data_IF_643564851122
#
_entry.id   IF_643564851122
#
_cell.length_a   1.000
_cell.length_b   1.000
_cell.length_c   1.000
_cell.angle_alpha   90.00
_cell.angle_beta   90.00
_cell.angle_gamma   90.00
#
_symmetry.space_group_name_H-M   'P 1'
#
loop_
_entity.id
_entity.type
_entity.pdbx_description
1 polymer ?
#
# COMPACT_ATOMS: atom_id res chain seq x y z
N UNK A 1 39.88 25.22 -59.08
CA UNK A 1 39.87 26.37 -57.81
C UNK A 1 38.06 26.02 -57.51
N UNK A 2 36.97 25.66 -58.68
CA UNK A 2 35.89 25.52 -58.70
C UNK A 2 36.00 24.23 -57.43
N UNK A 3 35.90 23.01 -57.90
CA UNK A 3 36.18 21.68 -57.57
C UNK A 3 36.27 22.33 -55.36
N UNK A 4 37.37 23.18 -55.13
CA UNK A 4 37.43 23.52 -53.76
C UNK A 4 36.36 24.21 -53.42
N UNK A 5 35.62 24.82 -53.89
CA UNK A 5 34.78 26.02 -53.55
C UNK A 5 33.16 25.27 -53.21
N UNK A 6 32.82 24.10 -54.05
CA UNK A 6 31.99 23.20 -54.08
C UNK A 6 31.97 22.55 -53.14
N UNK A 7 33.46 21.84 -52.33
CA UNK A 7 33.48 20.97 -51.25
C UNK A 7 32.91 21.89 -49.80
N UNK A 8 33.64 22.93 -50.32
CA UNK A 8 33.79 23.95 -48.80
C UNK A 8 31.86 24.43 -48.67
N UNK A 9 31.31 24.31 -49.70
CA UNK A 9 29.92 24.51 -49.72
C UNK A 9 28.97 23.59 -49.10
N UNK A 10 29.20 22.44 -49.74
CA UNK A 10 28.89 21.27 -49.48
C UNK A 10 29.12 20.68 -47.80
N UNK A 11 30.78 21.39 -47.29
CA UNK A 11 30.87 21.41 -45.91
C UNK A 11 30.04 22.19 -45.06
N UNK A 12 29.96 23.00 -45.28
CA UNK A 12 29.43 24.05 -44.94
C UNK A 12 27.84 23.71 -44.28
N UNK A 13 26.75 23.16 -45.62
CA UNK A 13 25.83 22.94 -45.57
C UNK A 13 25.11 21.62 -44.79
N UNK A 14 26.38 20.63 -44.49
CA UNK A 14 26.39 19.70 -43.57
C UNK A 14 26.69 19.82 -41.95
N UNK A 15 27.58 21.00 -41.64
CA UNK A 15 27.63 21.62 -40.67
C UNK A 15 26.35 22.21 -40.50
N UNK A 16 25.68 23.16 -40.99
CA UNK A 16 24.08 23.71 -40.63
C UNK A 16 23.58 22.45 -40.43
N UNK A 17 23.19 21.54 -41.17
CA UNK A 17 22.13 20.50 -40.82
C UNK A 17 22.67 19.46 -39.91
N UNK A 18 23.79 19.31 -39.02
CA UNK A 18 24.38 18.63 -37.79
C UNK A 18 24.12 19.77 -36.64
N UNK A 19 24.01 20.79 -36.79
CA UNK A 19 23.13 22.03 -35.78
C UNK A 19 22.00 21.80 -35.81
N UNK A 20 21.02 22.24 -36.56
CA UNK A 20 19.62 21.63 -37.24
C UNK A 20 19.45 20.49 -36.07
N UNK A 21 20.23 18.94 -36.67
CA UNK A 21 19.74 17.89 -35.98
C UNK A 21 19.86 17.84 -34.42
N UNK A 22 20.84 18.21 -34.14
CA UNK A 22 20.78 18.63 -32.44
C UNK A 22 20.47 19.72 -31.76
N UNK A 23 19.74 20.67 -32.76
CA UNK A 23 19.20 21.34 -31.86
C UNK A 23 17.26 20.49 -31.94
N UNK A 24 16.69 19.94 -32.76
CA UNK A 24 15.57 19.18 -32.83
C UNK A 24 15.78 18.17 -31.93
N UNK A 25 16.83 17.48 -31.90
CA UNK A 25 17.33 16.54 -30.71
C UNK A 25 16.64 16.84 -29.33
N UNK A 26 17.65 17.72 -29.03
CA UNK A 26 17.26 18.59 -27.74
C UNK A 26 16.06 18.99 -27.30
N UNK A 27 15.28 19.26 -28.61
CA UNK A 27 13.87 19.94 -28.11
C UNK A 27 12.96 18.32 -27.83
N UNK A 28 13.75 17.20 -28.36
CA UNK A 28 12.84 15.89 -28.34
C UNK A 28 13.17 15.47 -27.06
N UNK A 29 14.14 15.82 -26.24
CA UNK A 29 14.30 15.11 -25.00
C UNK A 29 13.89 16.04 -23.94
N UNK A 30 13.95 17.25 -24.42
CA UNK A 30 12.76 18.68 -23.61
C UNK A 30 11.70 17.63 -23.40
N UNK A 31 10.80 17.42 -24.58
CA UNK A 31 9.58 17.21 -24.52
C UNK A 31 9.70 15.77 -24.12
N UNK A 32 10.12 14.87 -24.02
CA UNK A 32 10.44 13.94 -23.39
C UNK A 32 10.53 13.81 -21.63
N UNK A 33 11.33 14.85 -21.28
CA UNK A 33 11.23 14.88 -20.09
C UNK A 33 9.97 15.46 -19.37
N UNK A 34 9.12 16.54 -20.33
CA UNK A 34 8.21 17.14 -19.90
C UNK A 34 6.64 16.34 -19.72
N UNK A 35 6.88 15.20 -20.78
CA UNK A 35 5.60 14.42 -20.66
C UNK A 35 6.34 13.58 -19.30
N UNK A 36 7.51 13.01 -19.25
CA UNK A 36 7.55 12.68 -18.15
C UNK A 36 7.43 12.64 -16.29
N UNK A 37 7.49 14.22 -16.46
CA UNK A 37 6.78 14.88 -15.61
C UNK A 37 4.90 15.13 -15.38
N UNK A 38 4.65 15.11 -16.65
CA UNK A 38 3.20 14.97 -16.81
C UNK A 38 2.45 13.78 -16.29
N UNK A 39 3.14 12.67 -16.82
CA UNK A 39 2.81 11.47 -16.18
C UNK A 39 3.18 11.47 -14.71
N UNK A 40 3.71 11.55 -14.33
CA UNK A 40 4.02 11.41 -12.87
C UNK A 40 3.35 12.40 -11.95
N UNK A 41 2.51 13.29 -12.61
CA UNK A 41 1.85 14.62 -11.51
C UNK A 41 0.44 13.64 -12.23
N UNK A 42 -0.55 13.49 -12.75
CA UNK A 42 -1.50 12.51 -13.14
C UNK A 42 -0.77 11.43 -12.24
N UNK A 43 -0.33 10.39 -12.38
CA UNK A 43 -0.22 9.42 -11.17
C UNK A 43 -0.48 9.69 -10.00
N UNK A 44 0.29 10.87 -9.38
CA UNK A 44 0.20 11.26 -7.79
C UNK A 44 -1.60 12.03 -7.97
N UNK A 45 -2.64 12.45 -9.10
CA UNK A 45 -3.12 13.01 -8.72
C UNK A 45 -3.95 12.01 -8.33
N UNK A 46 -4.34 10.62 -9.33
CA UNK A 46 -4.75 9.48 -9.41
C UNK A 46 -4.80 9.19 -7.85
N UNK A 47 -3.40 8.88 -7.14
CA UNK A 47 -3.43 8.35 -5.94
C UNK A 47 -3.96 8.89 -4.98
N UNK A 48 -3.96 10.56 -5.10
CA UNK A 48 -4.74 11.62 -3.99
C UNK A 48 -6.25 11.16 -4.36
N UNK A 49 -6.68 11.21 -5.93
CA UNK A 49 -8.25 10.88 -5.87
C UNK A 49 -8.39 9.76 -5.04
N UNK A 50 -7.92 8.75 -4.98
CA UNK A 50 -8.18 7.08 -4.61
C UNK A 50 -8.09 7.40 -3.01
N UNK A 51 -7.08 7.82 -2.75
CA UNK A 51 -6.80 8.24 -1.33
C UNK A 51 -8.19 9.41 -0.49
N UNK A 52 -8.87 10.16 -1.42
CA UNK A 52 -10.14 10.80 -1.30
C UNK A 52 -11.26 10.24 -0.63
N UNK A 53 -11.51 9.16 -1.94
CA UNK A 53 -12.51 7.79 -1.94
C UNK A 53 -12.60 7.55 -0.49
N UNK A 54 -11.43 6.86 -0.71
CA UNK A 54 -11.06 6.27 0.83
C UNK A 54 -11.78 6.83 2.48
N UNK A 55 -10.96 8.14 2.30
CA UNK A 55 -11.39 8.78 2.77
C UNK A 55 -12.96 9.31 3.58
N UNK A 56 -13.91 9.40 2.03
CA UNK A 56 -15.14 9.41 2.02
C UNK A 56 -15.68 8.60 2.70
N UNK A 57 -15.04 7.38 2.44
CA UNK A 57 -15.51 5.47 2.85
C UNK A 57 -15.70 5.80 4.33
N UNK A 58 -14.91 6.31 4.82
CA UNK A 58 -14.63 6.00 6.10
C UNK A 58 -15.28 7.36 6.65
N UNK A 59 -15.13 7.85 6.26
CA UNK A 59 -16.48 9.24 7.09
C UNK A 59 -17.50 8.95 6.68
N UNK A 60 -18.58 8.15 6.18
CA UNK A 60 -19.56 7.60 6.12
C UNK A 60 -19.62 6.16 6.97
N UNK A 61 -18.70 5.28 7.22
CA UNK A 61 -19.03 4.55 8.49
C UNK A 61 -18.53 5.37 9.71
N UNK A 62 -17.65 6.32 9.97
CA UNK A 62 -18.00 6.99 11.41
C UNK A 62 -19.22 7.61 11.59
N UNK A 63 -19.96 8.12 10.21
CA UNK A 63 -21.23 9.14 10.37
C UNK A 63 -22.29 7.55 10.65
N UNK A 64 -22.14 6.73 10.46
CA UNK A 64 -23.15 5.19 10.44
C UNK A 64 -22.97 4.69 11.92
N UNK A 65 -22.02 4.52 12.50
CA UNK A 65 -21.21 4.19 14.32
C UNK A 65 -21.79 4.98 14.70
N UNK A 66 -21.69 6.59 14.59
CA UNK A 66 -22.38 7.39 15.28
C UNK A 66 -23.61 7.60 15.50
N UNK A 67 -24.45 7.09 14.49
CA UNK A 67 -25.81 7.40 14.21
C UNK A 67 -26.55 5.68 15.67
N UNK A 68 -25.60 4.62 15.13
CA UNK A 68 -25.56 3.94 16.38
C UNK A 68 -25.67 3.85 17.66
N UNK A 69 -24.17 4.57 17.80
CA UNK A 69 -24.08 5.10 19.33
C UNK A 69 -25.23 6.16 19.81
N UNK A 70 -25.90 6.85 19.35
CA UNK A 70 -26.72 7.58 19.24
C UNK A 70 -28.43 7.16 19.19
N UNK A 71 -28.75 5.97 18.56
CA UNK A 71 -29.81 5.00 18.78
C UNK A 71 -29.93 4.03 19.83
N UNK A 72 -28.28 3.41 20.41
CA UNK A 72 -28.55 3.09 21.75
C UNK A 72 -28.52 3.34 22.74
N UNK A 73 -28.07 4.64 22.65
CA UNK A 73 -27.88 5.56 23.92
C UNK A 73 -29.70 6.30 24.42
N UNK A 74 -30.39 6.27 23.09
CA UNK A 74 -32.02 6.38 23.53
C UNK A 74 -32.31 5.30 23.99
N UNK A 75 -32.33 4.04 23.94
CA UNK A 75 -33.36 2.78 24.20
C UNK A 75 -32.71 2.05 26.21
N UNK A 76 -31.76 2.60 26.58
CA UNK A 76 -30.81 2.46 27.44
C UNK A 76 -31.18 3.33 28.69
N UNK A 77 -32.30 4.00 28.74
CA UNK A 77 -32.48 5.11 29.72
C UNK A 77 -34.05 4.75 30.25
N UNK A 78 -34.92 3.83 29.35
CA UNK A 78 -36.22 3.31 29.96
C UNK A 78 -36.20 2.41 31.08
N UNK A 79 -35.70 1.34 31.22
CA UNK A 79 -35.96 0.56 32.43
C UNK A 79 -35.25 0.81 33.45
N UNK A 80 -35.80 2.10 34.42
CA UNK A 80 -35.26 2.62 35.56
C UNK A 80 -35.92 1.24 36.46
N UNK A 81 -35.19 -0.11 36.33
CA UNK A 81 -35.60 -0.78 38.00
C UNK A 81 -34.62 -0.36 39.00
N UNK A 82 -36.31 -0.21 40.10
CA UNK A 82 -35.23 0.01 41.85
C UNK A 82 -34.82 -1.35 42.12
N UNK A 83 -34.00 -1.15 42.33
CA UNK A 83 -32.73 -2.26 43.48
C UNK A 83 -33.25 -2.21 44.97
N UNK A 84 -34.20 -3.59 44.85
CA UNK A 84 -33.69 -3.61 46.26
C UNK A 84 -33.45 -5.55 46.84
N UNK A 85 -32.42 -5.78 47.77
CA UNK A 85 -32.49 -6.70 48.29
C UNK A 85 -31.37 -7.57 47.45
N UNK A 86 -29.95 -7.71 48.10
CA UNK A 86 -28.91 -8.05 49.22
C UNK A 86 -29.10 -9.77 48.95
N UNK A 87 -27.62 -10.43 48.77
CA UNK A 87 -27.13 -11.52 48.97
C UNK A 87 -27.79 -12.98 48.10
N UNK A 88 -26.23 -13.59 47.53
CA UNK A 88 -26.16 -14.75 47.30
C UNK A 88 -24.61 -15.33 46.94
N UNK A 89 -24.64 -16.22 47.44
CA UNK A 89 -23.07 -16.57 47.37
C UNK A 89 -22.58 -17.30 46.01
N UNK A 90 -21.37 -17.73 45.94
CA UNK A 90 -20.81 -18.33 44.79
C UNK A 90 -21.16 -19.73 44.44
N UNK A 91 -20.60 -20.39 43.33
CA UNK A 91 -19.33 -20.58 43.38
C UNK A 91 -18.55 -21.19 41.70
N UNK A 92 -16.99 -20.87 42.01
CA UNK A 92 -16.44 -21.13 41.18
C UNK A 92 -16.57 -21.99 39.85
N UNK A 93 -15.56 -21.33 39.12
CA UNK A 93 -15.21 -22.08 37.40
C UNK A 93 -13.94 -21.32 36.47
N UNK A 94 -13.25 -22.11 36.45
CA UNK A 94 -11.88 -22.00 35.71
C UNK A 94 -10.77 -21.01 35.41
N UNK A 95 -9.40 -20.31 36.18
CA UNK A 95 -8.46 -19.87 36.07
C UNK A 95 -8.14 -19.99 34.76
N UNK A 96 -8.29 -19.42 33.73
CA UNK A 96 -7.79 -18.73 32.74
C UNK A 96 -6.51 -17.66 33.25
N UNK A 97 -5.33 -18.17 34.07
CA UNK A 97 -4.29 -17.01 33.96
C UNK A 97 -4.01 -16.45 32.91
N UNK A 98 -4.35 -15.55 32.10
CA UNK A 98 -3.69 -14.70 31.01
C UNK A 98 -2.10 -14.46 31.92
N UNK A 99 -1.52 -14.80 31.72
CA UNK A 99 0.14 -13.94 32.45
C UNK A 99 -0.15 -12.13 31.09
N UNK A 100 0.26 -11.84 32.95
CA UNK A 100 0.48 -10.29 32.49
C UNK A 100 1.73 -10.12 31.89
N UNK A 101 1.38 -10.29 30.35
CA UNK A 101 2.48 -10.19 29.16
C UNK A 101 2.13 -8.67 28.86
N UNK A 102 3.33 -7.93 29.94
CA UNK A 102 4.46 -7.21 29.05
C UNK A 102 3.71 -5.43 29.03
N UNK A 103 2.94 -4.74 29.29
CA UNK A 103 3.16 -3.20 28.95
C UNK A 103 4.20 -2.37 29.29
N UNK A 104 5.22 -3.00 30.29
CA UNK A 104 6.76 -2.67 30.19
C UNK A 104 7.63 -3.32 29.16
N UNK A 105 7.34 -4.51 27.88
CA UNK A 105 8.01 -4.88 27.46
C UNK A 105 7.63 -4.21 25.94
N UNK A 106 6.19 -3.48 25.89
CA UNK A 106 5.68 -2.81 24.64
C UNK A 106 6.30 -1.78 25.05
N UNK A 107 5.66 -0.75 26.05
CA UNK A 107 6.63 0.47 26.22
C UNK A 107 8.42 0.55 26.27
N UNK A 108 8.82 -0.62 26.40
CA UNK A 108 10.31 -0.73 25.93
C UNK A 108 10.61 -0.50 24.65
N UNK A 109 10.04 -1.28 23.86
CA UNK A 109 10.06 -1.65 22.73
C UNK A 109 9.68 -0.33 21.36
N UNK A 110 8.34 0.41 22.07
CA UNK A 110 8.56 1.77 21.25
C UNK A 110 8.88 2.73 21.95
N UNK A 111 9.61 2.90 22.91
CA UNK A 111 10.84 3.36 23.44
C UNK A 111 12.02 3.22 23.04
N UNK A 112 12.83 1.83 22.31
CA UNK A 112 13.37 1.42 21.46
C UNK A 112 13.50 1.81 19.92
N UNK A 113 12.10 1.95 19.23
CA UNK A 113 12.12 2.19 18.37
C UNK A 113 11.82 3.84 17.69
N UNK A 114 12.05 4.07 18.86
CA UNK A 114 11.48 5.73 18.72
C UNK A 114 13.21 6.09 19.31
N UNK A 115 14.02 5.43 19.96
CA UNK A 115 15.89 5.86 20.09
C UNK A 115 16.38 5.26 18.72
N UNK A 116 15.78 3.88 18.17
CA UNK A 116 16.55 3.60 16.95
C UNK A 116 16.11 4.51 15.39
N UNK A 117 14.88 4.63 15.44
CA UNK A 117 14.26 5.79 14.41
C UNK A 117 14.87 7.43 14.57
N UNK A 118 15.08 7.47 15.70
CA UNK A 118 15.63 9.49 15.85
C UNK A 118 16.93 8.58 15.60
N UNK A 119 17.56 7.82 16.69
CA UNK A 119 19.14 7.88 16.16
C UNK A 119 19.68 7.59 14.73
N UNK A 120 18.56 6.41 13.91
CA UNK A 120 18.65 6.43 12.27
C UNK A 120 18.83 8.24 11.69
N UNK A 121 17.49 9.10 12.14
CA UNK A 121 17.36 9.98 11.62
C UNK A 121 18.58 11.08 11.82
N UNK A 122 19.14 10.34 13.41
CA UNK A 122 20.28 11.70 13.67
C UNK A 122 21.99 11.19 12.46
N UNK A 123 21.75 9.63 12.47
CA UNK A 123 22.85 9.42 12.04
C UNK A 123 22.89 9.64 9.91
N UNK A 124 21.33 9.33 9.99
CA UNK A 124 21.16 10.11 8.18
C UNK A 124 21.81 11.24 7.87
N UNK A 125 21.84 12.50 9.00
CA UNK A 125 21.90 13.82 9.53
C UNK A 125 23.44 13.97 9.40
N UNK A 126 24.05 12.99 10.28
CA UNK A 126 25.65 12.44 9.93
C UNK A 126 26.65 12.34 9.19
N UNK A 127 25.46 11.28 8.07
CA UNK A 127 25.95 10.98 6.79
C UNK A 127 24.92 11.71 5.50
N UNK A 128 24.41 12.98 6.18
CA UNK A 128 24.45 13.91 5.06
C UNK A 128 26.03 14.34 4.44
N UNK A 129 25.87 13.35 3.17
CA UNK A 129 27.18 13.99 2.24
C UNK A 129 27.22 15.44 1.99
N UNK A 130 28.20 16.32 2.65
CA UNK A 130 28.34 17.72 2.12
C UNK A 130 27.90 18.51 1.40
N UNK A 131 27.84 17.28 0.46
CA UNK A 131 27.35 17.57 -1.11
C UNK A 131 26.05 17.56 -1.71
N UNK A 132 24.87 16.53 -0.67
CA UNK A 132 23.57 16.82 -0.82
C UNK A 132 23.37 17.98 -0.12
N UNK A 133 23.43 18.66 0.93
CA UNK A 133 23.38 20.11 1.65
C UNK A 133 23.62 21.02 0.34
N UNK A 134 25.17 21.16 -0.17
CA UNK A 134 25.11 21.99 -1.39
C UNK A 134 24.20 21.75 -2.28
N UNK A 135 23.57 20.71 -2.92
CA UNK A 135 22.43 20.24 -3.82
C UNK A 135 21.29 20.99 -3.54
N UNK A 136 21.08 20.62 -2.44
CA UNK A 136 19.82 21.33 -1.77
C UNK A 136 19.94 22.36 -1.40
N UNK A 137 20.84 23.50 -1.34
CA UNK A 137 20.97 25.00 -1.06
C UNK A 137 21.18 25.66 -2.46
N UNK A 138 21.87 24.85 -3.23
CA UNK A 138 21.85 25.53 -4.83
C UNK A 138 20.04 25.31 -5.95
N UNK A 139 19.23 24.25 -5.41
CA UNK A 139 18.01 24.36 -5.79
C UNK A 139 17.42 25.27 -5.34
N UNK A 140 17.54 25.55 -3.83
CA UNK A 140 16.84 26.68 -3.28
C UNK A 140 16.93 28.00 -3.71
N UNK A 141 18.39 27.89 -4.55
CA UNK A 141 18.66 29.45 -4.86
C UNK A 141 18.20 29.16 -5.90
N UNK A 142 18.22 27.94 -7.09
CA UNK A 142 17.77 27.97 -8.11
C UNK A 142 16.17 28.66 -8.29
N UNK A 143 15.47 27.96 -7.60
CA UNK A 143 14.29 28.29 -7.24
C UNK A 143 13.97 30.02 -7.21
N UNK A 144 14.65 30.74 -5.97
CA UNK A 144 14.78 31.78 -5.84
C UNK A 144 14.78 32.58 -6.95
N UNK A 145 16.30 32.33 -7.79
CA UNK A 145 16.53 32.70 -8.50
C UNK A 145 15.24 33.52 -9.87
N UNK A 146 14.52 31.99 -10.07
CA UNK A 146 13.32 31.65 -11.19
C UNK A 146 12.39 32.64 -10.41
N UNK A 147 11.80 32.83 -9.43
CA UNK A 147 11.18 33.88 -8.69
C UNK A 147 11.37 35.27 -8.66
N UNK A 148 12.19 35.70 -8.60
CA UNK A 148 12.85 37.12 -8.97
C UNK A 148 13.10 37.36 -9.97
N UNK A 149 12.97 36.31 -11.48
CA UNK A 149 13.66 36.72 -12.37
C UNK A 149 15.34 36.92 -12.42
N UNK A 150 16.09 36.28 -12.07
CA UNK A 150 17.54 36.80 -11.55
C UNK A 150 18.35 35.64 -12.22
N UNK A 151 19.52 35.65 -12.58
CA UNK A 151 20.65 34.74 -12.83
C UNK A 151 20.65 34.27 -10.93
N UNK A 152 21.20 32.70 -11.11
CA UNK A 152 21.46 31.87 -9.92
C UNK A 152 22.76 32.81 -8.80
N UNK A 153 23.51 33.17 -9.41
CA UNK A 153 24.84 33.54 -9.13
C UNK A 153 24.42 35.34 -8.44
N UNK A 154 23.49 36.01 -9.07
CA UNK A 154 23.17 36.86 -8.45
C UNK A 154 23.29 37.09 -6.73
N UNK A 155 23.85 38.17 -6.29
CA UNK A 155 23.92 38.46 -4.70
C UNK A 155 22.25 38.60 -4.70
N UNK A 156 21.07 39.30 -5.26
CA UNK A 156 20.03 39.18 -4.61
C UNK A 156 19.64 37.68 -4.38
N UNK A 157 19.50 37.13 -4.91
CA UNK A 157 19.37 35.70 -4.90
C UNK A 157 19.94 34.72 -3.56
N UNK A 158 20.99 34.91 -3.38
CA UNK A 158 22.11 34.52 -2.60
C UNK A 158 21.64 35.21 -1.23
N UNK A 159 21.23 36.41 -1.11
CA UNK A 159 20.79 37.17 -0.35
C UNK A 159 19.37 36.46 0.86
N UNK A 160 18.38 36.19 -0.43
CA UNK A 160 17.51 35.98 -0.03
C UNK A 160 17.30 34.52 0.10
N UNK A 161 18.05 33.69 -0.40
CA UNK A 161 18.67 31.92 0.23
C UNK A 161 19.36 31.94 1.47
N UNK A 162 20.43 32.85 2.19
CA UNK A 162 20.52 33.18 3.50
C UNK A 162 19.47 33.49 4.52
N UNK A 163 18.59 34.45 4.02
CA UNK A 163 17.53 34.90 4.58
C UNK A 163 16.47 33.81 5.48
N UNK A 164 16.19 33.19 4.17
CA UNK A 164 15.43 31.72 4.18
C UNK A 164 15.49 30.32 5.11
N UNK A 165 17.34 30.65 5.07
CA UNK A 165 17.70 29.32 5.59
C UNK A 165 17.72 29.56 6.99
N UNK A 166 18.33 30.88 7.41
CA UNK A 166 18.33 31.65 8.88
C UNK A 166 16.83 31.13 9.04
N UNK A 167 15.90 31.92 9.15
CA UNK A 167 14.61 31.81 9.18
C UNK A 167 13.99 30.53 9.66
N UNK A 168 13.93 29.79 8.93
CA UNK A 168 14.25 27.85 9.26
C UNK A 168 15.02 27.67 9.69
N UNK A 169 16.13 27.87 10.28
CA UNK A 169 17.20 27.28 11.18
C UNK A 169 16.41 28.23 12.43
N UNK A 170 16.35 28.74 12.69
CA UNK A 170 14.91 29.62 14.16
C UNK A 170 14.11 28.90 14.04
N UNK A 171 13.18 28.63 12.91
CA UNK A 171 12.03 28.09 13.43
C UNK A 171 12.06 26.30 13.93
N UNK A 172 13.09 26.20 13.49
CA UNK A 172 13.45 24.76 13.43
C UNK A 172 13.83 24.40 15.38
N UNK A 173 14.42 25.72 15.78
CA UNK A 173 15.32 25.55 16.77
C UNK A 173 14.49 26.04 18.18
N UNK A 174 13.08 26.67 17.37
CA UNK A 174 11.81 26.82 18.20
C UNK A 174 10.97 25.76 18.34
N UNK A 175 11.19 25.03 17.35
CA UNK A 175 10.60 23.78 17.54
C UNK A 175 11.03 22.80 17.94
N UNK A 176 12.54 22.69 17.76
CA UNK A 176 13.49 21.45 18.51
C UNK A 176 13.41 21.79 19.99
N UNK A 177 13.46 22.92 20.57
CA UNK A 177 13.51 23.55 21.73
C UNK A 177 11.99 22.60 22.37
N UNK A 178 12.55 21.57 22.97
CA UNK A 178 11.52 20.64 24.01
C UNK A 178 10.79 21.89 24.77
N UNK A 179 9.93 22.47 24.77
CA UNK A 179 9.38 23.76 25.90
C UNK A 179 8.81 22.24 26.40
N UNK A 180 9.31 21.73 27.71
CA UNK A 180 8.82 20.99 29.50
C UNK A 180 7.50 22.28 29.46
N UNK A 181 6.81 21.20 29.52
CA UNK A 181 5.26 22.31 29.85
C UNK A 181 5.72 22.95 30.85
N UNK A 182 6.14 24.29 31.05
CA UNK A 182 6.66 25.03 31.65
C UNK A 182 5.31 25.27 32.57
N UNK A 183 5.10 24.64 34.10
CA UNK A 183 4.27 24.94 35.03
C UNK A 183 3.25 26.47 35.13
N UNK A 184 4.06 27.10 34.21
CA UNK A 184 3.72 29.11 34.19
C UNK A 184 2.20 29.11 33.31
N UNK A 185 1.92 28.62 32.85
CA UNK A 185 0.29 28.24 32.47
C UNK A 185 -0.47 28.54 33.75
N UNK A 186 -0.49 28.23 35.38
CA UNK A 186 -1.15 28.66 35.88
C UNK A 186 -0.73 29.76 36.89
N UNK A 187 0.34 31.29 36.03
CA UNK A 187 0.62 32.21 37.02
C UNK A 187 0.33 33.46 36.30
N UNK A 188 -0.52 33.53 35.46
CA UNK A 188 -1.95 34.35 34.80
C UNK A 188 -2.75 34.27 35.05
N UNK A 189 -3.29 34.33 36.05
CA UNK A 189 -4.53 35.01 37.06
C UNK A 189 -3.76 35.62 38.08
N UNK A 190 -3.88 36.99 37.95
CA UNK A 190 -4.12 38.84 39.37
C UNK A 190 -3.37 37.47 40.60
N UNK A 191 -2.50 38.62 41.01
CA UNK A 191 -1.40 37.98 42.02
C UNK A 191 -2.31 39.03 43.42
N UNK A 192 -3.42 39.36 43.17
CA UNK A 192 -4.31 39.15 44.64
C UNK A 192 -5.47 38.70 44.78
N UNK A 193 -5.70 36.96 44.86
CA UNK A 193 -6.65 36.44 45.38
C UNK A 193 -5.99 35.10 46.35
N UNK A 194 -5.58 35.30 47.35
CA UNK A 194 -4.64 33.97 47.92
C UNK A 194 -5.79 32.81 47.34
N UNK A 195 -5.93 31.67 46.54
CA UNK A 195 -6.26 30.75 45.63
C UNK A 195 -6.25 29.64 46.64
N UNK A 196 -6.43 29.35 47.29
CA UNK A 196 -7.14 27.88 48.01
C UNK A 196 -6.34 26.75 47.44
N UNK A 197 -5.50 26.34 47.99
CA UNK A 197 -4.96 24.89 47.68
C UNK A 197 -5.53 24.32 47.01
N UNK A 198 -6.84 23.98 47.09
CA UNK A 198 -7.55 22.95 46.75
C UNK A 198 -8.12 23.03 44.58
N UNK A 199 -7.91 24.19 44.75
CA UNK A 199 -8.33 24.52 42.95
C UNK A 199 -6.95 23.94 42.09
N UNK A 200 -6.28 24.02 42.47
CA UNK A 200 -4.67 23.88 41.86
C UNK A 200 -4.87 22.16 42.04
N UNK A 201 -5.24 21.33 43.16
CA UNK A 201 -5.60 19.52 42.66
C UNK A 201 -6.82 19.44 42.00
N UNK A 202 -7.78 20.29 41.87
CA UNK A 202 -8.74 19.65 41.46
C UNK A 202 -8.85 19.70 39.41
N UNK A 203 -7.39 20.74 39.27
CA UNK A 203 -7.41 20.50 37.57
C UNK A 203 -6.37 19.95 37.24
N UNK A 204 -5.37 19.27 38.39
CA UNK A 204 -3.89 18.18 38.37
C UNK A 204 -5.04 17.09 37.91
N UNK A 205 -6.06 16.51 39.02
CA UNK A 205 -7.05 15.80 38.18
C UNK A 205 -8.06 15.58 36.94
N UNK A 206 -8.44 17.19 36.70
CA UNK A 206 -8.97 16.61 35.44
C UNK A 206 -8.21 16.57 34.50
N UNK A 207 -7.15 17.11 34.23
CA UNK A 207 -5.78 16.33 33.44
C UNK A 207 -5.20 15.55 33.53
N UNK A 208 -5.19 14.65 34.76
CA UNK A 208 -5.12 13.29 35.00
C UNK A 208 -6.06 11.99 34.33
N UNK A 209 -7.07 12.53 34.47
CA UNK A 209 -8.50 11.90 33.73
C UNK A 209 -8.62 12.43 32.50
N UNK A 210 -8.38 13.48 32.00
CA UNK A 210 -8.21 13.45 30.11
C UNK A 210 -7.12 12.41 29.68
N UNK A 211 -6.17 12.81 30.45
CA UNK A 211 -4.63 11.53 29.91
C UNK A 211 -5.32 10.06 29.90
N UNK A 212 -5.83 9.41 30.98
CA UNK A 212 -5.81 8.55 30.80
C UNK A 212 -7.25 8.04 29.84
N UNK A 213 -8.24 8.85 29.66
CA UNK A 213 -9.25 8.71 28.61
C UNK A 213 -8.51 8.89 27.05
N UNK A 214 -7.67 9.57 27.22
CA UNK A 214 -6.74 9.49 25.44
C UNK A 214 -6.19 8.48 25.61
N UNK A 215 -5.72 8.26 26.48
CA UNK A 215 -4.70 6.32 26.90
C UNK A 215 -5.73 5.54 26.43
N UNK A 216 -6.82 4.93 27.05
CA UNK A 216 -7.85 4.25 26.80
C UNK A 216 -8.41 4.33 25.22
N UNK A 217 -8.76 5.53 24.62
CA UNK A 217 -9.10 5.46 23.18
C UNK A 217 -7.86 5.18 22.51
N UNK A 218 -6.44 5.55 22.60
CA UNK A 218 -5.07 5.27 22.11
C UNK A 218 -5.37 3.59 22.17
N UNK A 219 -5.18 3.09 23.02
CA UNK A 219 -5.75 1.81 23.49
C UNK A 219 -6.82 0.99 22.85
N UNK A 220 -7.71 1.15 22.45
CA UNK A 220 -9.05 1.08 21.41
C UNK A 220 -8.81 0.74 19.95
N UNK A 221 -7.98 2.10 20.02
CA UNK A 221 -7.62 2.68 18.24
C UNK A 221 -6.51 1.71 17.94
N UNK A 222 -5.73 0.77 18.81
CA UNK A 222 -4.43 -0.15 18.75
C UNK A 222 -4.86 -1.39 18.39
N UNK A 223 -6.07 -1.70 19.54
CA UNK A 223 -6.60 -3.09 19.46
C UNK A 223 -7.44 -2.94 18.19
N UNK A 224 -8.19 -1.67 17.83
CA UNK A 224 -8.27 -1.81 16.40
C UNK A 224 -7.93 -2.40 15.36
N UNK A 225 -6.26 -1.72 15.39
CA UNK A 225 -5.47 -1.91 14.16
C UNK A 225 -5.12 -3.03 14.10
N UNK A 226 -4.49 -3.87 15.26
CA UNK A 226 -4.48 -5.47 15.75
C UNK A 226 -5.21 -6.49 14.98
N UNK A 227 -6.47 -5.87 15.23
CA UNK A 227 -7.53 -6.86 15.21
C UNK A 227 -8.07 -6.70 13.56
N UNK A 228 -7.89 -5.44 13.03
CA UNK A 228 -7.27 -5.29 11.16
C UNK A 228 -6.61 -6.27 10.59
N UNK A 229 -5.38 -6.11 11.17
CA UNK A 229 -4.46 -6.55 10.83
C UNK A 229 -4.43 -8.37 10.64
N UNK A 230 -4.85 -8.69 11.82
CA UNK A 230 -5.10 -10.00 12.18
C UNK A 230 -6.39 -10.48 11.09
N UNK A 231 -7.27 -9.90 10.91
CA UNK A 231 -8.32 -10.41 9.82
C UNK A 231 -8.11 -10.26 8.42
N UNK A 232 -6.91 -9.21 7.97
CA UNK A 232 -6.76 -9.26 6.56
C UNK A 232 -5.06 -10.61 6.49
N UNK A 233 -4.49 -11.05 7.26
CA UNK A 233 -3.75 -11.74 7.53
C UNK A 233 -4.41 -13.11 7.17
N UNK A 234 -5.55 -13.26 7.75
CA UNK A 234 -7.00 -14.46 7.68
C UNK A 234 -7.36 -14.45 6.48
N UNK A 235 -7.76 -13.43 5.85
CA UNK A 235 -8.29 -13.28 4.40
C UNK A 235 -7.08 -14.18 3.83
N UNK A 236 -5.65 -13.34 3.71
CA UNK A 236 -4.88 -13.52 2.83
C UNK A 236 -4.47 -15.14 2.74
N UNK A 237 -4.26 -15.49 4.41
CA UNK A 237 -4.32 -16.81 4.09
C UNK A 237 -5.63 -18.34 3.35
N UNK A 238 -6.95 -17.18 3.68
CA UNK A 238 -8.21 -17.96 2.80
C UNK A 238 -7.65 -18.09 1.40
N UNK A 239 -7.12 -16.92 1.04
CA UNK A 239 -7.15 -16.70 -0.39
C UNK A 239 -5.89 -17.90 -0.84
N UNK A 240 -4.74 -17.59 -0.13
CA UNK A 240 -3.78 -18.59 -0.26
C UNK A 240 -4.19 -20.10 -0.53
N UNK A 241 -5.11 -20.32 0.82
CA UNK A 241 -5.23 -21.91 0.68
C UNK A 241 -6.26 -21.83 -0.84
N UNK A 242 -7.17 -21.24 -0.85
CA UNK A 242 -8.09 -21.40 -2.20
C UNK A 242 -7.18 -21.41 -3.33
N UNK A 243 -6.64 -20.45 -3.22
CA UNK A 243 -5.48 -20.70 -4.59
C UNK A 243 -4.92 -21.94 -4.97
N UNK A 244 -4.23 -22.80 -3.80
CA UNK A 244 -3.82 -23.46 -3.36
C UNK A 244 -4.32 -24.88 -3.99
N UNK A 245 -5.87 -24.77 -3.78
CA UNK A 245 -6.71 -25.75 -4.05
C UNK A 245 -7.33 -25.87 -5.31
N UNK A 246 -7.35 -24.95 -5.69
CA UNK A 246 -7.91 -24.30 -6.96
C UNK A 246 -7.37 -24.71 -8.31
N UNK A 247 -5.93 -23.95 -8.43
CA UNK A 247 -4.79 -24.03 -9.15
C UNK A 247 -4.78 -25.42 -10.25
N UNK A 248 -4.48 -26.51 -9.25
CA UNK A 248 -4.01 -27.99 -9.75
C UNK A 248 -5.45 -28.25 -10.68
N UNK A 249 -6.88 -28.15 -10.19
CA UNK A 249 -7.89 -28.27 -10.74
C UNK A 249 -8.39 -27.74 -12.24
N UNK A 250 -7.65 -26.17 -11.59
CA UNK A 250 -8.09 -25.71 -12.98
C UNK A 250 -6.91 -26.31 -14.32
N UNK A 251 -5.88 -26.23 -13.35
CA UNK A 251 -4.73 -26.16 -14.72
C UNK A 251 -4.97 -27.85 -15.33
N UNK A 252 -5.69 -29.25 -14.87
CA UNK A 252 -5.65 -30.29 -14.99
C UNK A 252 -7.10 -30.08 -16.01
N UNK A 253 -7.65 -29.53 -15.84
CA UNK A 253 -9.32 -28.91 -16.54
C UNK A 253 -8.89 -28.53 -17.94
N UNK A 254 -7.86 -27.17 -17.93
CA UNK A 254 -7.26 -26.99 -19.24
C UNK A 254 -6.87 -27.31 -19.78
N UNK A 255 -5.62 -28.40 -19.31
CA UNK A 255 -4.88 -29.73 -19.99
C UNK A 255 -5.86 -30.37 -20.59
N UNK A 256 -6.85 -31.00 -20.11
CA UNK A 256 -7.85 -32.01 -20.58
C UNK A 256 -8.68 -31.15 -21.95
N UNK A 257 -9.22 -29.95 -21.76
CA UNK A 257 -9.52 -29.16 -22.64
C UNK A 257 -8.44 -29.04 -24.10
N UNK A 258 -7.37 -28.79 -23.49
CA UNK A 258 -5.83 -28.30 -24.66
C UNK A 258 -6.01 -30.05 -25.63
N UNK A 259 -6.01 -31.30 -25.10
CA UNK A 259 -6.02 -32.16 -25.75
C UNK A 259 -7.36 -32.66 -26.51
N UNK A 260 -8.37 -32.44 -25.90
CA UNK A 260 -9.31 -33.00 -26.90
C UNK A 260 -9.45 -31.99 -27.96
N UNK A 261 -8.86 -30.58 -27.92
CA UNK A 261 -8.53 -29.70 -28.70
C UNK A 261 -7.71 -29.96 -30.33
N UNK A 262 -6.70 -31.00 -29.43
CA UNK A 262 -6.00 -31.61 -30.46
C UNK A 262 -5.78 -32.71 -31.15
N UNK A 263 -7.16 -33.15 -30.50
CA UNK A 263 -7.13 -34.87 -30.97
C UNK A 263 -8.33 -34.62 -32.52
N UNK A 264 -8.89 -33.09 -32.72
CA UNK A 264 -10.14 -32.67 -33.63
C UNK A 264 -9.97 -33.08 -35.10
N UNK A 265 -9.91 -34.91 -35.60
CA UNK A 265 -9.80 -35.04 -36.55
C UNK A 265 -11.14 -36.35 -36.82
N UNK A 266 -11.65 -36.34 -36.32
CA UNK A 266 -13.13 -37.14 -36.40
C UNK A 266 -14.41 -36.90 -35.92
N UNK A 267 -15.04 -36.56 -36.38
CA UNK A 267 -16.95 -36.55 -36.49
C UNK A 267 -17.07 -37.53 -34.91
N UNK A 268 -18.15 -36.13 -34.52
CA UNK A 268 -19.38 -36.03 -33.45
C UNK A 268 -18.75 -36.60 -32.07
N UNK A 269 -19.80 -36.50 -30.97
CA UNK A 269 -21.09 -35.67 -31.05
C UNK A 269 -20.57 -33.70 -30.29
N UNK A 270 -21.43 -33.52 -30.40
CA UNK A 270 -21.65 -32.19 -29.53
C UNK A 270 -21.06 -31.72 -28.29
N UNK A 271 -19.71 -31.43 -28.20
CA UNK A 271 -18.96 -31.33 -27.01
C UNK A 271 -19.25 -30.26 -26.07
N UNK A 272 -20.67 -29.21 -26.39
CA UNK A 272 -20.78 -27.87 -25.57
C UNK A 272 -21.45 -28.67 -24.46
N UNK A 273 -22.11 -29.71 -23.92
CA UNK A 273 -23.56 -29.94 -23.06
C UNK A 273 -22.40 -30.94 -21.90
N UNK A 274 -21.23 -31.38 -22.03
CA UNK A 274 -21.19 -32.04 -20.97
C UNK A 274 -20.04 -31.42 -19.98
N UNK A 275 -19.13 -30.48 -21.25
CA UNK A 275 -17.94 -29.67 -20.84
C UNK A 275 -18.44 -28.78 -19.33
N UNK A 276 -19.53 -27.81 -19.93
CA UNK A 276 -20.60 -26.75 -19.51
C UNK A 276 -21.39 -27.44 -18.13
N UNK A 277 -21.56 -28.62 -18.10
CA UNK A 277 -22.00 -28.99 -16.81
C UNK A 277 -21.39 -29.62 -15.73
N UNK A 278 -20.11 -29.82 -16.69
CA UNK A 278 -18.80 -30.23 -15.53
C UNK A 278 -18.53 -28.73 -14.28
N UNK A 279 -18.23 -27.94 -15.45
CA UNK A 279 -17.92 -26.51 -14.91
C UNK A 279 -18.90 -26.24 -13.75
N UNK A 280 -20.29 -26.01 -14.12
CA UNK A 280 -21.23 -25.30 -13.57
C UNK A 280 -21.56 -26.28 -12.13
N UNK A 281 -21.51 -27.47 -12.28
CA UNK A 281 -21.53 -28.35 -11.18
C UNK A 281 -20.26 -28.22 -9.91
N UNK A 282 -19.11 -27.43 -10.77
CA UNK A 282 -18.25 -27.39 -9.84
C UNK A 282 -18.15 -25.86 -8.90
N UNK A 283 -18.40 -24.90 -9.85
CA UNK A 283 -18.53 -23.96 -9.74
C UNK A 283 -19.65 -23.72 -8.50
N UNK A 284 -20.78 -24.46 -8.18
CA UNK A 284 -21.80 -24.69 -7.43
C UNK A 284 -21.03 -25.04 -6.18
N UNK A 285 -20.60 -26.46 -6.28
CA UNK A 285 -19.86 -26.46 -5.34
C UNK A 285 -18.65 -25.19 -4.34
N UNK A 286 -18.04 -24.99 -5.17
CA UNK A 286 -17.04 -24.10 -4.57
C UNK A 286 -18.29 -22.41 -3.78
N UNK A 287 -19.22 -22.10 -4.64
CA UNK A 287 -19.98 -21.55 -3.88
C UNK A 287 -20.32 -22.26 -2.33
N UNK A 288 -20.92 -23.24 -2.60
CA UNK A 288 -21.69 -23.86 -1.76
C UNK A 288 -20.66 -23.80 0.18
N UNK A 289 -19.01 -24.32 -0.36
CA UNK A 289 -17.94 -24.22 0.60
C UNK A 289 -17.44 -22.96 0.78
N UNK A 290 -17.74 -21.46 0.15
CA UNK A 290 -17.51 -20.47 0.55
C UNK A 290 -18.88 -19.57 1.47
N UNK A 291 -20.10 -19.81 0.65
CA UNK A 291 -21.30 -19.65 1.47
C UNK A 291 -20.96 -20.47 2.96
N UNK A 292 -20.56 -21.88 3.63
CA UNK A 292 -20.93 -22.73 4.33
C UNK A 292 -19.38 -21.99 5.10
N UNK A 293 -18.62 -21.87 4.86
CA UNK A 293 -17.22 -21.65 5.50
C UNK A 293 -17.57 -20.03 6.31
N UNK A 294 -18.22 -19.00 5.67
CA UNK A 294 -18.74 -17.88 6.14
C UNK A 294 -19.81 -17.92 7.20
N UNK A 295 -20.28 -19.38 7.52
CA UNK A 295 -21.32 -19.51 8.35
C UNK A 295 -22.84 -19.07 7.67
N UNK A 296 -22.87 -18.82 6.39
CA UNK A 296 -23.96 -17.94 5.75
C UNK A 296 -25.08 -19.55 5.77
N UNK A 297 -24.44 -20.51 4.78
CA UNK A 297 -25.49 -21.63 5.44
C UNK A 297 -25.81 -22.12 6.49
N UNK A 298 -26.21 -21.92 7.23
CA UNK A 298 -26.86 -23.10 8.50
C UNK A 298 -27.07 -24.55 8.02
N UNK A 299 -27.07 -25.91 8.31
CA UNK A 299 -27.28 -27.10 7.97
C UNK A 299 -28.54 -27.36 7.81
N UNK A 300 -29.16 -26.92 6.73
CA UNK A 300 -30.46 -27.14 6.33
C UNK A 300 -30.31 -28.57 5.57
N UNK A 301 -30.29 -29.95 6.42
CA UNK A 301 -30.00 -30.93 6.02
C UNK A 301 -31.58 -31.48 5.89
N UNK A 302 -31.80 -32.50 4.66
CA UNK A 302 -33.06 -33.04 4.96
C UNK A 302 -34.55 -32.13 4.10
N UNK A 303 -34.71 -31.63 3.34
CA UNK A 303 -35.75 -31.91 1.84
C UNK A 303 -35.41 -31.55 0.62
N UNK A 304 -36.36 -32.16 -0.53
CA UNK A 304 -36.62 -31.80 -1.62
C UNK A 304 -35.39 -31.34 -2.52
N UNK A 305 -34.71 -32.07 -3.72
CA UNK A 305 -34.28 -31.54 -4.85
C UNK A 305 -34.99 -30.93 -5.67
N UNK A 306 -35.97 -30.31 -5.75
CA UNK A 306 -36.86 -30.11 -6.62
C UNK A 306 -36.52 -28.55 -6.44
N UNK A 307 -36.35 -27.26 -5.27
CA UNK A 307 -35.97 -25.89 -5.49
C UNK A 307 -34.88 -25.72 -5.92
N UNK A 308 -33.50 -26.35 -6.22
CA UNK A 308 -32.24 -26.40 -6.58
C UNK A 308 -31.81 -25.46 -8.27
N UNK A 309 -33.21 -25.79 -9.07
CA UNK A 309 -32.94 -25.18 -10.05
C UNK A 309 -33.23 -23.60 -10.21
N UNK A 310 -34.43 -23.22 -8.99
CA UNK A 310 -34.95 -22.03 -9.55
C UNK A 310 -33.91 -20.65 -8.96
N UNK A 311 -33.66 -21.55 -7.62
CA UNK A 311 -32.26 -20.03 -7.08
C UNK A 311 -31.05 -20.24 -7.85
N UNK A 312 -30.39 -21.15 -8.51
CA UNK A 312 -29.47 -20.97 -9.36
C UNK A 312 -29.97 -20.36 -10.32
N UNK A 313 -30.91 -20.18 -11.40
CA UNK A 313 -31.22 -19.42 -12.06
C UNK A 313 -31.72 -17.67 -12.05
N UNK A 314 -32.19 -17.79 -10.13
CA UNK A 314 -32.42 -16.40 -10.17
C UNK A 314 -31.08 -15.92 -9.95
N UNK A 315 -29.88 -16.58 -9.47
CA UNK A 315 -28.93 -16.19 -9.14
C UNK A 315 -27.70 -15.75 -10.18
N UNK A 316 -28.32 -16.13 -11.72
CA UNK A 316 -27.67 -15.88 -12.91
C UNK A 316 -28.38 -14.53 -13.43
N UNK A 317 -30.20 -14.36 -13.24
CA UNK A 317 -30.38 -13.60 -13.70
C UNK A 317 -29.98 -12.68 -12.67
N UNK A 318 -29.18 -12.26 -11.70
CA UNK A 318 -29.04 -11.55 -10.43
C UNK A 318 -27.46 -10.72 -11.06
N UNK A 319 -26.48 -11.93 -10.90
CA UNK A 319 -25.41 -11.52 -11.44
C UNK A 319 -24.53 -10.85 -12.90
N UNK A 320 -25.89 -11.52 -14.11
CA UNK A 320 -25.97 -10.42 -15.27
C UNK A 320 -24.04 -10.67 -15.75
N UNK A 321 -24.04 -10.21 -17.00
CA UNK A 321 -22.43 -9.63 -17.79
C UNK A 321 -22.01 -8.77 -16.76
N UNK A 322 -22.91 -7.61 -16.28
CA UNK A 322 -22.09 -6.46 -15.39
C UNK A 322 -21.37 -7.67 -14.09
N UNK A 323 -22.02 -8.54 -13.52
CA UNK A 323 -21.25 -9.00 -12.45
C UNK A 323 -20.15 -9.92 -12.45
N UNK A 324 -20.04 -10.30 -13.91
CA UNK A 324 -18.73 -11.59 -14.33
C UNK A 324 -17.89 -10.36 -14.22
N UNK A 325 -17.96 -9.08 -15.08
CA UNK A 325 -16.91 -7.46 -15.20
C UNK A 325 -16.47 -7.69 -14.08
N UNK A 326 -17.24 -7.39 -12.81
CA UNK A 326 -16.94 -6.58 -11.42
C UNK A 326 -15.74 -7.95 -10.76
N UNK A 327 -16.38 -9.02 -10.76
CA UNK A 327 -15.79 -9.95 -10.33
C UNK A 327 -14.06 -10.02 -11.00
N UNK A 328 -14.10 -10.44 -12.29
CA UNK A 328 -12.74 -9.86 -13.04
C UNK A 328 -11.91 -8.85 -12.82
N UNK A 329 -12.56 -7.69 -12.71
CA UNK A 329 -11.70 -6.41 -11.81
C UNK A 329 -11.41 -6.48 -11.10
N UNK A 330 -11.96 -6.93 -9.70
CA UNK A 330 -11.70 -7.55 -8.45
C UNK A 330 -10.67 -8.37 -8.48
N UNK A 331 -10.56 -9.58 -8.69
CA UNK A 331 -9.38 -10.43 -8.85
C UNK A 331 -8.29 -10.01 -9.68
N UNK A 332 -8.14 -9.14 -10.75
CA UNK A 332 -7.17 -8.31 -10.62
C UNK A 332 -6.94 -7.37 -9.78
N UNK A 333 -7.83 -6.55 -9.62
CA UNK A 333 -6.95 -5.81 -8.14
C UNK A 333 -6.32 -6.30 -7.00
N UNK A 334 -7.22 -7.66 -6.74
CA UNK A 334 -6.51 -8.45 -5.69
C UNK A 334 -5.30 -9.03 -6.21
N UNK A 335 -4.71 -9.28 -7.52
CA UNK A 335 -3.30 -9.96 -7.82
C UNK A 335 -2.41 -8.85 -7.94
N UNK A 336 -2.99 -7.41 -8.20
CA UNK A 336 -1.86 -6.53 -8.36
C UNK A 336 -1.53 -5.82 -6.78
N UNK A 337 -2.60 -5.97 -5.89
CA UNK A 337 -2.05 -5.55 -4.21
C UNK A 337 -1.52 -7.04 -4.00
N UNK A 338 -1.62 -8.23 -4.33
CA UNK A 338 0.21 -9.00 -3.73
C UNK A 338 0.76 -8.49 -4.14
N UNK A 339 1.01 -8.67 -5.34
CA UNK A 339 2.33 -8.46 -6.07
C UNK A 339 3.19 -7.10 -5.38
N UNK A 340 2.22 -6.35 -5.25
CA UNK A 340 3.05 -4.83 -4.58
C UNK A 340 3.42 -5.51 -2.88
N UNK A 341 2.47 -6.15 -2.32
CA UNK A 341 2.60 -6.79 -0.93
C UNK A 341 3.95 -7.38 -0.94
N UNK A 342 4.02 -8.22 -1.48
CA UNK A 342 5.35 -8.88 -2.13
C UNK A 342 6.05 -8.78 -2.20
N UNK A 343 6.28 -7.65 -3.33
CA UNK A 343 7.38 -6.34 -3.33
C UNK A 343 7.84 -5.68 -2.71
N UNK A 344 6.71 -5.38 -1.55
CA UNK A 344 7.01 -4.90 -0.24
C UNK A 344 7.95 -5.55 1.08
N UNK A 345 7.13 -6.94 1.21
CA UNK A 345 7.73 -7.81 2.08
C UNK A 345 9.00 -8.29 1.65
N UNK A 346 9.00 -8.45 0.32
CA UNK A 346 10.87 -9.00 -0.11
C UNK A 346 12.02 -7.31 0.17
N UNK A 347 11.31 -6.37 0.43
CA UNK A 347 11.89 -5.19 0.55
C UNK A 347 12.13 -4.44 2.45
N UNK A 348 11.75 -5.32 3.33
CA UNK A 348 11.71 -5.53 4.66
C UNK A 348 12.00 -6.79 5.32
N UNK A 349 12.55 -7.89 4.66
CA UNK A 349 13.35 -8.79 5.96
C UNK A 349 14.29 -7.52 6.07
N UNK A 350 14.04 -7.43 7.18
CA UNK A 350 15.32 -7.00 8.51
C UNK A 350 16.00 -8.37 8.84
N UNK A 351 17.33 -8.59 9.02
CA UNK A 351 17.92 -9.26 9.53
C UNK A 351 17.84 -8.96 11.66
N UNK A 352 16.68 -10.01 12.09
CA UNK A 352 16.89 -9.89 13.47
C UNK A 352 17.95 -9.86 13.94
N UNK A 353 18.03 -8.59 15.27
CA UNK A 353 18.92 -8.50 16.04
C UNK A 353 19.19 -10.13 17.48
N UNK A 354 20.00 -10.15 17.31
CA UNK A 354 20.96 -11.07 18.52
C UNK A 354 20.02 -11.25 20.21
N UNK A 355 19.33 -12.44 19.90
CA UNK A 355 19.61 -12.56 21.85
C UNK A 355 20.59 -13.40 21.87
N UNK A 356 21.21 -12.39 23.26
CA UNK A 356 22.20 -12.60 24.14
C UNK A 356 22.46 -14.43 24.64
N UNK A 357 23.43 -14.77 24.36
CA UNK A 357 24.30 -15.78 25.01
C UNK A 357 24.24 -17.30 23.69
N UNK A 358 24.71 -17.25 22.86
CA UNK A 358 25.32 -18.38 22.06
C UNK A 358 26.88 -18.38 21.87
N UNK A 359 27.18 -19.85 21.70
CA UNK A 359 28.44 -19.89 21.77
C UNK A 359 29.18 -19.30 20.37
N UNK A 360 30.28 -18.54 20.32
CA UNK A 360 30.90 -18.11 19.24
C UNK A 360 31.15 -19.09 17.58
N UNK A 361 31.01 -20.49 18.33
CA UNK A 361 31.01 -20.97 17.00
C UNK A 361 29.75 -21.33 16.27
N UNK A 362 28.47 -20.98 17.11
CA UNK A 362 26.77 -21.02 16.46
C UNK A 362 27.05 -19.74 16.20
N UNK A 363 27.49 -18.45 16.30
CA UNK A 363 27.29 -17.50 15.22
C UNK A 363 27.72 -17.43 13.72
N UNK A 364 29.07 -18.38 13.91
CA UNK A 364 29.67 -18.55 12.23
C UNK A 364 28.75 -19.20 11.50
N UNK A 365 28.14 -20.46 11.77
CA UNK A 365 26.99 -21.02 11.25
C UNK A 365 25.61 -20.26 10.93
N UNK A 366 25.45 -19.26 12.13
CA UNK A 366 24.43 -18.36 11.31
C UNK A 366 24.23 -17.56 10.13
N UNK A 367 25.74 -16.73 10.90
CA UNK A 367 25.94 -15.38 9.39
C UNK A 367 25.97 -16.51 8.38
N UNK A 368 26.96 -17.61 7.69
CA UNK A 368 27.11 -18.66 6.58
C UNK A 368 25.44 -19.04 6.14
N UNK A 369 24.86 -19.53 6.88
CA UNK A 369 23.27 -19.42 7.07
C UNK A 369 22.82 -18.42 6.30
N UNK A 370 22.78 -16.99 7.29
CA UNK A 370 21.99 -15.90 6.55
C UNK A 370 23.00 -15.64 5.22
N UNK A 371 23.91 -15.89 4.95
CA UNK A 371 24.85 -15.43 3.58
C UNK A 371 23.70 -16.07 2.54
N UNK A 372 24.30 -17.51 2.81
CA UNK A 372 23.54 -18.68 1.69
C UNK A 372 22.09 -18.03 1.55
N UNK A 373 21.08 -17.94 2.35
CA UNK A 373 19.89 -16.93 2.16
C UNK A 373 19.65 -15.98 1.54
N UNK A 374 20.63 -15.27 1.73
CA UNK A 374 20.91 -13.79 0.78
C UNK A 374 21.27 -13.99 -0.58
N UNK A 375 22.38 -15.45 -0.86
CA UNK A 375 22.75 -15.34 -2.01
C UNK A 375 22.00 -15.79 -2.76
N UNK A 376 20.84 -16.90 -2.35
CA UNK A 376 19.54 -17.63 -3.15
C UNK A 376 18.96 -16.60 -3.35
N UNK A 377 18.10 -15.90 -2.51
CA UNK A 377 17.31 -14.75 -2.53
C UNK A 377 17.29 -13.86 -3.45
N UNK A 378 19.20 -12.95 -3.77
CA UNK A 378 19.41 -12.73 -5.10
C UNK A 378 19.94 -13.40 -6.27
N UNK A 379 19.84 -14.51 -6.86
CA UNK A 379 20.03 -15.36 -7.72
C UNK A 379 18.54 -15.45 -7.98
N UNK A 380 17.62 -15.96 -7.30
CA UNK A 380 16.25 -16.32 -7.80
C UNK A 380 15.63 -14.58 -8.36
N UNK A 381 15.70 -13.78 -7.76
CA UNK A 381 15.64 -12.39 -7.91
C UNK A 381 16.49 -12.12 -9.30
N UNK A 382 17.52 -12.20 -9.65
CA UNK A 382 18.14 -12.13 -11.15
C UNK A 382 17.56 -13.05 -11.96
N UNK A 383 17.07 -14.22 -11.83
CA UNK A 383 16.66 -15.59 -12.82
C UNK A 383 15.38 -14.76 -12.88
N UNK A 384 14.81 -14.05 -11.96
CA UNK A 384 13.32 -13.50 -12.30
C UNK A 384 13.36 -12.25 -13.24
N UNK A 385 14.19 -11.01 -13.08
CA UNK A 385 14.71 -9.60 -13.61
C UNK A 385 15.07 -10.30 -15.49
N UNK A 386 15.97 -11.52 -15.57
CA UNK A 386 16.15 -11.86 -16.54
C UNK A 386 14.51 -12.64 -17.92
N UNK A 387 14.23 -13.45 -17.03
CA UNK A 387 12.52 -13.67 -17.55
C UNK A 387 11.87 -12.62 -17.52
N UNK A 388 11.73 -11.67 -16.69
CA UNK A 388 11.19 -10.48 -17.24
C UNK A 388 11.64 -9.74 -18.29
N UNK A 389 12.68 -9.56 -18.52
CA UNK A 389 14.02 -8.73 -19.59
C UNK A 389 13.29 -9.78 -20.73
N UNK A 390 13.21 -11.02 -20.97
CA UNK A 390 13.13 -11.78 -21.82
C UNK A 390 11.71 -11.38 -22.56
N UNK A 391 10.58 -11.77 -21.63
CA UNK A 391 9.20 -11.56 -21.66
C UNK A 391 9.17 -10.21 -22.32
N UNK A 392 9.64 -8.56 -22.00
CA UNK A 392 9.60 -7.90 -22.90
C UNK A 392 10.14 -7.56 -24.29
N UNK A 393 10.85 -8.15 -23.90
CA UNK A 393 11.64 -8.31 -25.67
C UNK A 393 10.80 -9.18 -26.52
N UNK A 394 10.17 -10.49 -26.25
CA UNK A 394 9.43 -11.09 -26.84
C UNK A 394 7.66 -10.51 -27.06
N UNK A 395 7.54 -9.28 -26.45
CA UNK A 395 6.35 -8.65 -26.75
C UNK A 395 6.47 -7.24 -27.51
N UNK A 396 8.04 -6.61 -27.63
CA UNK A 396 8.84 -5.83 -28.28
C UNK A 396 8.71 -6.53 -29.89
N UNK A 397 8.76 -7.61 -30.16
CA UNK A 397 9.03 -8.33 -31.07
C UNK A 397 7.88 -8.08 -31.44
N UNK A 398 6.42 -9.03 -30.95
CA UNK A 398 4.94 -8.83 -31.46
C UNK A 398 4.79 -7.69 -31.74
N UNK A 399 4.56 -6.16 -30.81
CA UNK A 399 4.42 -5.17 -31.32
C UNK A 399 4.89 -4.36 -33.03
N UNK A 400 6.29 -4.93 -33.02
CA UNK A 400 6.99 -4.81 -34.37
C UNK A 400 6.11 -5.51 -35.66
N UNK A 401 5.98 -7.02 -35.16
CA UNK A 401 4.94 -7.77 -36.06
C UNK A 401 3.66 -7.22 -36.65
N UNK A 402 3.11 -6.71 -34.93
CA UNK A 402 1.62 -5.86 -35.51
C UNK A 402 1.82 -4.83 -36.04
N UNK A 403 2.87 -4.20 -35.86
CA UNK A 403 3.09 -2.63 -36.98
C UNK A 403 3.38 -2.88 -38.48
N UNK A 404 4.21 -4.38 -38.73
CA UNK A 404 4.52 -4.76 -40.33
C UNK A 404 3.08 -4.82 -40.81
N UNK A 405 1.97 -5.93 -40.34
CA UNK A 405 0.93 -6.01 -40.69
C UNK A 405 -0.10 -4.99 -40.89
N UNK A 406 0.01 -4.00 -39.94
CA UNK A 406 -0.57 -2.39 -40.52
C UNK A 406 -0.46 -2.12 -41.22
N UNK A 407 1.17 -1.83 -41.50
CA UNK A 407 1.71 -1.23 -43.07
C UNK A 407 1.30 -2.53 -44.61
N UNK A 408 1.17 -3.23 -43.81
CA UNK A 408 0.74 -4.42 -45.10
C UNK A 408 -0.32 -4.47 -45.47
N UNK A 409 -1.33 -4.42 -44.54
CA UNK A 409 -2.97 -4.02 -44.44
C UNK A 409 -3.09 -2.56 -45.30
N UNK A 410 -2.65 -1.53 -44.84
CA UNK A 410 -2.78 -0.08 -45.38
C UNK A 410 -2.41 -0.31 -47.10
N UNK A 411 -1.16 -0.86 -47.17
CA UNK A 411 -0.65 -1.00 -48.65
C UNK A 411 -1.33 -1.65 -49.51
N UNK A 412 -2.37 -2.97 -48.92
CA UNK A 412 -3.49 -3.27 -49.87
C UNK A 412 -4.62 -2.78 -49.88
N UNK A 413 -4.97 -2.22 -48.97
CA UNK A 413 -6.30 -1.34 -48.95
C UNK A 413 -6.21 0.13 -50.12
N UNK A 414 -4.67 0.41 -49.99
CA UNK A 414 -4.62 1.57 -50.99
C UNK A 414 -4.55 1.22 -52.69
N UNK A 415 -3.70 -0.19 -52.75
CA UNK A 415 -3.71 -0.87 -53.71
C UNK A 415 -5.28 -0.93 -54.67
N UNK A 416 -6.38 -1.27 -54.17
CA UNK A 416 -7.94 -0.92 -54.29
C UNK A 416 -8.49 0.11 -54.33
#
# INVERSE_FOLDING_TARGET
>A
MAARRTAADQQKALDEQLVDLLASQRELDDLKSELGRRRRVLLLLETLKKKEEIRITRMKEIDLLLQRLRGAQSTENAVYHPVDSLASSNPASSQGKSQPISLTRDTLTQLHIYHSTHSRIARSLVAYDARSVRDQQRRLQESIANALHVTVDDDRAVEWCAKLSAEAERRAYKKLVYRRPSPSIVMQHNPKQPESTHSIQSSVEDIIARLHQKEQNLQHLANGATALGQGCLSHIDMISKAIHHTAPELHSSLQTQARVSSNDGMIMPDPTNAASTSTQAYVNRLVEDILRSQGLLRSASSTKRESKGETVAKLETVLGVKGRQQIVSRVEEMLERDHRTRTFASRITLPLPSSTSVDPSDRHQLINATNDSVLTAQTTATDLLHAKLKQAEDVEGMVKEVRRLRRDVRAFVDSI
#
